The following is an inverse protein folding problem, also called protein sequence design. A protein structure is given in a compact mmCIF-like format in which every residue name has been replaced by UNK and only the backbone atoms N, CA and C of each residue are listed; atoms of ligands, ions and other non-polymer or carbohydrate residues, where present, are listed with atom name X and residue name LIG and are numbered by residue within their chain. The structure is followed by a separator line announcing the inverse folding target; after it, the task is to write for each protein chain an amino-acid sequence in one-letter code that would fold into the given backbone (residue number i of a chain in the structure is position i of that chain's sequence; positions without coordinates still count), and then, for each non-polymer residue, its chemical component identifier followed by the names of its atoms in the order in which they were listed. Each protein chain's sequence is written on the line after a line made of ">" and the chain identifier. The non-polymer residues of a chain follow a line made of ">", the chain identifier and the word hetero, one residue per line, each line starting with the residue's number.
data_IF_033668984753
#
_entry.id   IF_033668984753
#
_cell.length_a   1.000
_cell.length_b   1.000
_cell.length_c   1.000
_cell.angle_alpha   90.00
_cell.angle_beta   90.00
_cell.angle_gamma   90.00
#
_symmetry.space_group_name_H-M   'P 1'
#
loop_
_entity.id
_entity.type
_entity.pdbx_description
1 polymer ?
#
# COMPACT_ATOMS: atom_id res chain seq x y z
N UNK A 1 41.17 41.52 -14.52
CA UNK A 1 40.52 40.88 -15.30
C UNK A 1 39.59 42.58 -15.33
N UNK A 2 39.72 42.61 -16.83
CA UNK A 2 38.97 44.37 -17.61
C UNK A 2 37.59 44.53 -16.67
N UNK A 3 37.29 45.28 -16.41
CA UNK A 3 35.72 45.47 -15.85
C UNK A 3 34.79 45.28 -16.44
N UNK A 4 34.65 45.72 -17.87
CA UNK A 4 33.91 45.64 -19.14
C UNK A 4 33.58 44.06 -19.13
N UNK A 5 34.45 42.95 -18.88
CA UNK A 5 34.99 41.26 -19.02
C UNK A 5 33.77 41.07 -17.97
N UNK A 6 34.09 41.88 -16.91
CA UNK A 6 33.83 41.62 -15.45
C UNK A 6 31.92 41.37 -15.50
N UNK A 7 31.91 42.52 -15.99
CA UNK A 7 30.26 43.25 -15.88
C UNK A 7 29.30 42.22 -17.02
N UNK A 8 30.09 41.95 -18.02
CA UNK A 8 29.75 40.77 -18.95
C UNK A 8 29.10 39.88 -18.84
N UNK A 9 30.23 38.82 -17.85
CA UNK A 9 30.01 38.04 -17.52
C UNK A 9 28.78 37.97 -16.48
N UNK A 10 29.11 38.77 -15.26
CA UNK A 10 28.02 38.84 -14.37
C UNK A 10 26.42 38.86 -15.07
N UNK A 11 26.17 40.03 -16.21
CA UNK A 11 25.00 40.04 -16.56
C UNK A 11 24.88 38.68 -17.43
N UNK A 12 25.40 37.84 -17.81
CA UNK A 12 24.98 36.78 -18.61
C UNK A 12 24.84 35.67 -17.32
N UNK A 13 25.56 35.58 -16.05
CA UNK A 13 24.95 34.63 -14.48
C UNK A 13 23.82 35.39 -14.40
N UNK A 14 23.48 36.72 -14.31
CA UNK A 14 22.18 36.86 -14.37
C UNK A 14 20.96 36.35 -15.10
N UNK A 15 20.99 36.54 -16.13
CA UNK A 15 20.25 35.67 -17.00
C UNK A 15 20.04 34.64 -16.90
N UNK A 16 21.15 33.63 -17.12
CA UNK A 16 21.14 32.37 -16.86
C UNK A 16 20.47 31.93 -15.53
N UNK A 17 20.28 32.57 -14.46
CA UNK A 17 19.90 32.74 -13.54
C UNK A 17 18.26 32.82 -13.33
N UNK A 18 18.25 33.49 -13.87
CA UNK A 18 16.72 34.40 -14.13
C UNK A 18 15.99 33.31 -15.26
N UNK A 19 16.53 32.74 -16.52
CA UNK A 19 16.17 31.85 -17.32
C UNK A 19 16.07 30.19 -16.59
N UNK A 20 17.16 29.79 -15.65
CA UNK A 20 16.62 28.67 -15.10
C UNK A 20 15.34 28.57 -14.10
N UNK A 21 15.14 29.67 -13.12
CA UNK A 21 14.19 30.10 -12.42
C UNK A 21 12.82 30.04 -13.79
N UNK A 22 13.01 30.64 -14.35
CA UNK A 22 11.65 30.45 -15.54
C UNK A 22 11.54 29.14 -15.77
N UNK A 23 12.17 28.37 -16.09
CA UNK A 23 12.28 26.98 -16.43
C UNK A 23 11.69 26.10 -15.70
N UNK A 24 11.99 26.71 -13.70
CA UNK A 24 11.68 25.43 -12.71
C UNK A 24 10.52 26.18 -12.85
N UNK A 25 9.30 26.57 -13.17
CA UNK A 25 8.09 27.63 -12.26
C UNK A 25 7.64 26.92 -14.13
N UNK A 26 7.94 26.78 -15.58
CA UNK A 26 6.85 26.45 -16.32
C UNK A 26 5.90 25.21 -15.80
N UNK A 27 4.72 25.76 -16.73
CA UNK A 27 3.78 24.51 -16.75
C UNK A 27 4.25 23.47 -17.59
N UNK A 28 3.80 22.02 -17.39
CA UNK A 28 3.84 21.13 -17.99
C UNK A 28 3.52 21.20 -19.05
N UNK A 29 4.79 20.57 -20.31
CA UNK A 29 4.42 20.92 -21.58
C UNK A 29 5.08 19.61 -22.21
N UNK A 30 4.55 19.18 -23.49
CA UNK A 30 5.16 18.17 -24.10
C UNK A 30 6.24 18.48 -25.02
N UNK A 31 7.12 17.88 -25.09
CA UNK A 31 8.89 18.16 -25.47
C UNK A 31 8.16 17.20 -27.15
N UNK A 32 7.96 18.39 -28.25
CA UNK A 32 7.79 18.00 -29.44
C UNK A 32 6.86 16.70 -29.64
N UNK A 33 7.69 15.51 -30.01
CA UNK A 33 6.74 14.05 -30.33
C UNK A 33 7.20 12.93 -29.37
N UNK A 34 8.21 13.51 -28.15
CA UNK A 34 8.09 12.43 -27.56
C UNK A 34 6.85 12.23 -26.64
N UNK A 35 7.28 10.96 -25.81
CA UNK A 35 6.32 10.29 -25.10
C UNK A 35 6.55 10.99 -24.26
N UNK A 36 7.30 11.86 -23.59
CA UNK A 36 7.88 12.35 -22.08
C UNK A 36 7.61 14.05 -22.34
N UNK A 37 6.45 14.80 -21.04
CA UNK A 37 6.42 15.35 -21.11
C UNK A 37 7.33 16.54 -19.93
N UNK A 38 7.68 17.74 -20.30
CA UNK A 38 8.66 18.53 -19.21
C UNK A 38 7.76 18.74 -18.28
N UNK A 39 8.09 18.60 -16.79
CA UNK A 39 7.56 19.19 -15.76
C UNK A 39 8.52 20.06 -15.03
N UNK A 40 8.19 21.29 -14.72
CA UNK A 40 9.15 22.54 -14.02
C UNK A 40 9.49 21.69 -12.63
N UNK A 41 10.68 21.75 -11.94
CA UNK A 41 11.08 21.43 -10.79
C UNK A 41 10.44 21.72 -10.14
N UNK A 42 9.90 22.71 -9.67
CA UNK A 42 9.13 23.52 -8.52
C UNK A 42 7.65 22.73 -8.51
N UNK A 43 6.91 22.14 -9.72
CA UNK A 43 6.05 21.21 -9.27
C UNK A 43 6.58 19.88 -9.19
N UNK A 44 7.80 19.33 -9.39
CA UNK A 44 8.15 17.98 -8.93
C UNK A 44 8.58 17.84 -7.86
N UNK A 45 8.72 18.83 -6.58
CA UNK A 45 8.65 18.88 -5.48
C UNK A 45 7.77 18.46 -4.96
N UNK A 46 8.32 17.28 -4.21
CA UNK A 46 6.80 16.36 -3.28
C UNK A 46 7.01 17.25 -2.46
N UNK A 47 5.45 17.57 -1.53
CA UNK A 47 5.33 18.29 -0.46
C UNK A 47 4.32 17.16 0.90
N UNK A 48 5.36 17.51 2.22
CA UNK A 48 4.67 16.83 3.20
C UNK A 48 3.38 17.13 3.24
N UNK A 49 2.80 16.35 4.23
CA UNK A 49 0.94 16.31 4.90
C UNK A 49 1.13 17.64 5.34
N UNK A 50 2.12 18.73 5.85
CA UNK A 50 1.66 19.81 6.55
C UNK A 50 1.71 20.73 5.34
N UNK A 51 2.20 20.72 4.26
CA UNK A 51 2.23 21.74 2.94
C UNK A 51 0.99 21.46 1.86
N UNK A 52 0.84 19.98 1.51
CA UNK A 52 -0.08 19.86 0.71
C UNK A 52 -1.28 19.16 1.13
N UNK A 53 -1.04 18.94 2.52
CA UNK A 53 -2.64 18.38 2.66
C UNK A 53 -2.43 16.78 2.85
N UNK A 54 -3.78 16.22 3.18
CA UNK A 54 -3.45 14.57 3.09
C UNK A 54 -4.63 13.86 4.08
N UNK A 55 -4.10 12.64 4.48
CA UNK A 55 -4.38 12.26 5.65
C UNK A 55 -3.52 11.29 6.24
N UNK A 56 -4.19 11.04 7.68
CA UNK A 56 -3.40 10.66 8.30
C UNK A 56 -4.09 10.07 9.36
N UNK A 57 -4.03 8.26 9.39
CA UNK A 57 -4.24 7.14 10.25
C UNK A 57 -3.54 7.19 11.32
N UNK A 58 -4.12 6.74 12.43
CA UNK A 58 -3.43 6.07 13.13
C UNK A 58 -4.41 4.71 13.75
N UNK A 59 -3.29 3.82 13.88
CA UNK A 59 -4.27 2.41 14.61
C UNK A 59 -3.44 2.13 15.40
N UNK A 60 -4.18 1.16 16.06
CA UNK A 60 -3.81 0.48 17.30
C UNK A 60 -3.59 -0.95 17.55
N UNK A 61 -2.49 -1.58 17.59
CA UNK A 61 -1.67 -3.24 17.00
C UNK A 61 -1.95 -3.92 18.32
N UNK A 62 -2.58 -5.31 18.32
CA UNK A 62 -2.68 -6.01 19.41
C UNK A 62 -1.89 -6.98 19.20
N UNK A 63 -1.71 -7.87 19.74
CA UNK A 63 -1.46 -9.12 19.64
C UNK A 63 -2.69 -9.59 18.91
N UNK A 64 -3.23 -11.29 18.37
CA UNK A 64 -3.51 -11.74 18.09
C UNK A 64 -4.30 -12.88 19.71
N UNK A 65 -5.52 -12.81 19.59
CA UNK A 65 -5.66 -13.53 20.39
C UNK A 65 -5.06 -15.07 21.08
N UNK A 66 -4.78 -14.76 22.21
CA UNK A 66 -4.10 -16.14 22.69
C UNK A 66 -2.77 -15.91 22.67
N UNK A 67 -1.76 -14.88 21.92
CA UNK A 67 -0.52 -14.67 21.91
C UNK A 67 -0.12 -13.42 22.80
N UNK A 68 1.29 -13.86 23.32
CA UNK A 68 1.79 -13.12 24.42
C UNK A 68 3.43 -12.60 22.85
N UNK A 69 3.30 -11.34 22.73
CA UNK A 69 4.16 -11.32 21.39
C UNK A 69 5.67 -10.33 22.83
N UNK A 70 6.79 -11.02 22.41
CA UNK A 70 8.09 -10.11 23.13
C UNK A 70 8.41 -8.94 22.08
N UNK A 71 8.69 -8.29 22.98
CA UNK A 71 8.96 -6.64 22.07
C UNK A 71 9.98 -7.07 20.63
N UNK A 72 11.06 -8.10 20.99
CA UNK A 72 11.43 -7.98 19.22
C UNK A 72 10.67 -8.86 18.02
N UNK A 73 10.27 -9.60 18.65
CA UNK A 73 8.67 -10.49 17.78
C UNK A 73 7.80 -9.17 17.10
N UNK A 74 7.14 -8.24 18.18
CA UNK A 74 6.05 -7.54 18.04
C UNK A 74 6.83 -6.42 16.93
N UNK A 75 8.26 -6.71 17.11
CA UNK A 75 8.80 -5.39 16.17
C UNK A 75 9.10 -6.15 14.68
N UNK A 76 9.68 -7.31 14.59
CA UNK A 76 9.75 -7.95 13.73
C UNK A 76 8.28 -7.76 12.75
N UNK A 77 7.31 -8.51 13.27
CA UNK A 77 5.88 -8.18 12.78
C UNK A 77 5.81 -6.75 12.19
N UNK A 78 5.65 -5.71 13.24
CA UNK A 78 5.29 -4.31 12.42
C UNK A 78 6.23 -4.13 11.02
N UNK A 79 7.57 -4.62 11.57
CA UNK A 79 8.44 -3.98 9.96
C UNK A 79 7.45 -4.23 8.89
N UNK A 80 6.96 -5.76 8.89
CA UNK A 80 6.44 -6.62 8.15
C UNK A 80 5.33 -5.98 7.43
N UNK A 81 3.97 -5.16 8.55
CA UNK A 81 3.42 -4.93 8.17
C UNK A 81 3.44 -3.31 7.28
N UNK A 82 4.65 -2.69 7.63
CA UNK A 82 5.15 -1.31 7.75
C UNK A 82 5.08 -1.38 6.03
N UNK A 83 6.52 -2.47 5.68
CA UNK A 83 6.52 -2.59 4.41
C UNK A 83 5.09 -3.22 3.21
N UNK A 84 5.02 -3.93 3.76
CA UNK A 84 3.56 -4.24 3.16
C UNK A 84 2.50 -3.10 2.63
N UNK A 85 2.83 -2.01 3.62
CA UNK A 85 1.81 -0.68 3.66
C UNK A 85 2.41 0.07 2.65
N UNK A 86 4.05 0.16 2.83
CA UNK A 86 4.26 1.06 1.51
C UNK A 86 5.11 0.70 0.56
N UNK A 87 4.56 -1.20 0.22
CA UNK A 87 4.57 -1.07 -1.08
C UNK A 87 3.28 -0.97 -1.82
N UNK A 88 2.12 -1.46 -1.06
CA UNK A 88 0.63 -0.78 -1.26
C UNK A 88 0.78 0.51 -1.75
N UNK A 89 1.01 1.45 -1.47
CA UNK A 89 0.79 2.69 -1.16
C UNK A 89 1.37 3.37 -2.27
N UNK A 90 3.01 3.09 -2.45
CA UNK A 90 3.63 3.11 -3.71
C UNK A 90 2.62 2.56 -4.49
N UNK A 91 2.29 1.27 -5.22
CA UNK A 91 1.55 0.43 -6.37
C UNK A 91 0.45 1.29 -6.86
N UNK A 92 -0.11 2.38 -5.81
CA UNK A 92 -1.03 3.04 -5.86
C UNK A 92 -0.61 4.79 -6.34
N UNK A 93 0.65 5.03 -6.78
CA UNK A 93 1.05 5.84 -6.80
C UNK A 93 1.33 6.92 -5.60
N UNK A 94 1.17 6.66 -4.37
CA UNK A 94 0.96 7.63 -3.37
C UNK A 94 2.89 7.11 -2.76
N UNK A 95 3.46 7.96 -3.37
CA UNK A 95 5.04 8.00 -3.21
C UNK A 95 5.95 8.48 -2.23
N UNK A 96 4.67 9.32 -1.72
CA UNK A 96 5.74 10.00 -0.47
C UNK A 96 5.01 9.70 0.73
N UNK A 97 3.78 8.75 0.52
CA UNK A 97 3.61 8.32 1.91
C UNK A 97 4.44 7.71 3.01
N UNK A 98 4.37 8.31 4.29
CA UNK A 98 5.27 8.14 5.11
C UNK A 98 4.66 6.85 6.19
N UNK A 99 4.93 5.90 6.31
CA UNK A 99 4.15 4.30 7.22
C UNK A 99 5.51 4.66 8.80
N UNK A 100 5.14 4.61 9.41
CA UNK A 100 5.84 4.52 11.07
C UNK A 100 5.11 3.90 12.10
N UNK A 101 5.30 3.14 12.99
CA UNK A 101 5.14 2.52 14.08
C UNK A 101 5.55 3.15 15.22
N UNK A 102 5.13 2.89 16.64
CA UNK A 102 5.92 2.76 17.95
C UNK A 102 5.35 1.60 18.29
N UNK A 103 6.58 1.11 19.60
CA UNK A 103 6.40 -0.44 20.19
C UNK A 103 6.08 -0.24 21.54
N UNK A 104 6.22 1.73 22.17
CA UNK A 104 6.61 1.97 23.52
C UNK A 104 4.81 1.73 24.04
N UNK A 105 4.58 1.66 24.83
CA UNK A 105 3.09 1.65 26.01
C UNK A 105 2.52 0.93 24.77
N UNK A 106 1.22 1.50 24.55
CA UNK A 106 0.48 1.06 23.61
C UNK A 106 0.62 0.95 22.05
N UNK A 107 1.50 -0.22 21.64
CA UNK A 107 2.08 0.08 20.01
C UNK A 107 0.51 0.61 19.06
N UNK A 108 1.32 1.26 18.43
CA UNK A 108 0.51 2.14 17.27
C UNK A 108 1.50 2.12 15.56
N UNK A 109 0.59 1.93 14.51
CA UNK A 109 0.74 2.26 13.54
C UNK A 109 0.75 3.33 13.02
N UNK A 110 1.31 4.41 12.48
CA UNK A 110 0.67 5.54 11.59
C UNK A 110 1.04 5.96 10.50
N UNK A 111 0.02 5.75 9.84
CA UNK A 111 0.27 5.97 7.58
C UNK A 111 -0.27 7.92 7.68
N UNK A 112 0.52 8.41 7.04
CA UNK A 112 0.29 9.38 6.28
C UNK A 112 0.56 9.41 4.80
N UNK A 113 -0.43 10.41 4.60
CA UNK A 113 -0.42 10.63 2.92
C UNK A 113 -0.67 11.57 2.27
N UNK A 114 0.50 12.15 1.87
CA UNK A 114 0.20 13.55 1.60
C UNK A 114 -0.76 13.65 -0.04
N UNK A 115 -1.19 14.98 -0.10
CA UNK A 115 -1.65 15.17 -1.51
C UNK A 115 -2.72 14.47 -1.80
N UNK A 116 -3.45 14.12 -0.83
CA UNK A 116 -5.30 13.08 -1.35
C UNK A 116 -6.25 13.90 -2.01
N UNK A 117 -6.51 13.26 -3.20
CA UNK A 117 -7.62 13.67 -3.47
C UNK A 117 -8.83 13.43 -2.96
N UNK A 118 -8.94 12.02 -2.07
CA UNK A 118 -10.19 11.30 -2.08
C UNK A 118 -9.65 10.41 -0.96
N UNK A 119 -9.65 11.05 0.42
CA UNK A 119 -9.51 10.89 1.80
C UNK A 119 -10.25 9.00 2.02
N UNK A 120 -11.72 9.26 1.30
CA UNK A 120 -12.20 7.96 1.92
C UNK A 120 -11.46 6.42 1.12
N UNK A 121 -11.27 6.86 0.12
CA UNK A 121 -10.82 5.87 -0.40
C UNK A 121 -9.98 5.25 -0.33
N UNK A 122 -8.72 6.75 0.18
CA UNK A 122 -7.50 5.78 0.87
C UNK A 122 -7.53 5.44 2.26
N UNK A 123 -8.61 5.66 2.94
CA UNK A 123 -8.95 4.46 4.10
C UNK A 123 -9.18 3.55 3.92
N UNK A 124 -10.07 2.97 2.67
CA UNK A 124 -10.53 2.04 2.56
C UNK A 124 -9.34 1.02 2.26
N UNK A 125 -8.11 1.34 1.20
CA UNK A 125 -6.89 0.98 0.72
C UNK A 125 -6.24 0.73 2.08
N UNK A 126 -5.82 1.59 2.96
CA UNK A 126 -5.14 1.38 3.98
C UNK A 126 -5.47 0.38 5.29
N UNK A 127 -7.20 0.39 4.74
CA UNK A 127 -8.27 -0.25 6.01
C UNK A 127 -7.54 -1.70 6.35
N UNK A 128 -7.29 -1.89 7.51
CA UNK A 128 -7.33 -3.51 8.47
C UNK A 128 -6.15 -4.26 7.17
N UNK A 129 -5.08 -4.96 7.59
CA UNK A 129 -4.16 -6.07 7.28
C UNK A 129 -6.06 -6.94 7.17
N UNK A 130 -5.90 -8.07 6.02
CA UNK A 130 -6.65 -8.53 5.67
C UNK A 130 -6.75 -9.97 6.51
N UNK A 131 -7.29 -10.02 7.08
CA UNK A 131 -7.20 -12.00 7.79
C UNK A 131 -7.91 -12.55 7.16
N UNK A 132 -7.22 -13.88 7.00
CA UNK A 132 -8.03 -14.55 6.16
C UNK A 132 -8.55 -16.35 7.04
N UNK A 133 -8.97 -16.58 6.98
CA UNK A 133 -9.53 -17.85 7.82
C UNK A 133 -10.26 -18.89 6.64
N UNK A 134 -9.70 -19.96 6.82
CA UNK A 134 -10.24 -21.06 5.60
C UNK A 134 -11.30 -21.96 6.89
N UNK A 135 -12.42 -22.36 6.47
CA UNK A 135 -13.33 -23.19 7.45
C UNK A 135 -14.23 -24.20 6.88
N UNK A 136 -14.65 -25.10 7.74
CA UNK A 136 -15.43 -26.01 7.19
C UNK A 136 -16.89 -25.29 6.72
N UNK A 137 -17.30 -26.05 5.40
CA UNK A 137 -18.28 -25.52 4.74
C UNK A 137 -19.92 -24.99 6.08
N UNK A 138 -20.00 -23.98 6.10
CA UNK A 138 -21.07 -23.76 7.03
C UNK A 138 -21.03 -23.94 8.30
N UNK A 139 -19.88 -23.82 8.82
CA UNK A 139 -19.38 -24.19 10.22
C UNK A 139 -18.09 -23.15 10.67
N UNK A 140 -18.32 -22.18 10.81
CA UNK A 140 -17.73 -21.44 11.18
C UNK A 140 -16.63 -21.31 12.84
N UNK A 141 -16.93 -22.44 13.27
CA UNK A 141 -16.19 -22.88 14.26
C UNK A 141 -15.46 -23.77 14.08
N UNK A 142 -15.08 -24.75 12.87
CA UNK A 142 -13.96 -25.24 12.81
C UNK A 142 -13.42 -24.60 11.51
N UNK A 143 -12.53 -24.36 12.31
CA UNK A 143 -11.41 -23.13 11.52
C UNK A 143 -9.99 -24.18 11.02
N UNK A 144 -9.86 -24.33 9.65
CA UNK A 144 -8.41 -25.47 9.72
C UNK A 144 -7.35 -24.23 9.06
N UNK A 145 -7.77 -23.55 8.56
CA UNK A 145 -6.21 -22.22 8.36
C UNK A 145 -6.88 -20.79 8.99
N UNK A 146 -5.84 -20.18 9.88
CA UNK A 146 -5.67 -19.18 9.76
C UNK A 146 -4.66 -18.05 9.48
N UNK A 147 -4.46 -16.61 8.36
CA UNK A 147 -3.68 -16.56 7.49
C UNK A 147 -2.15 -16.71 8.06
N UNK A 148 -2.86 -15.83 9.31
CA UNK A 148 -1.51 -15.13 10.15
C UNK A 148 -0.57 -16.43 10.75
N UNK A 149 -0.60 -17.97 10.97
CA UNK A 149 -0.41 -18.77 11.48
C UNK A 149 0.52 -19.62 10.75
N UNK A 150 -0.72 -19.68 9.41
CA UNK A 150 -0.38 -20.86 8.12
C UNK A 150 -0.11 -20.18 7.12
N UNK A 151 0.16 -18.86 6.65
CA UNK A 151 0.52 -18.70 5.45
C UNK A 151 1.88 -18.22 5.36
N UNK A 152 2.87 -18.00 4.61
CA UNK A 152 4.01 -17.49 4.43
C UNK A 152 4.36 -16.98 3.71
N UNK A 153 3.90 -17.03 2.64
CA UNK A 153 3.61 -15.59 1.17
C UNK A 153 2.27 -15.84 1.07
N UNK A 154 2.16 -14.41 0.84
CA UNK A 154 0.89 -14.35 -0.32
C UNK A 154 1.36 -13.42 -1.73
N UNK A 155 0.71 -13.72 -3.15
CA UNK A 155 1.45 -12.86 -4.07
C UNK A 155 0.08 -13.20 -5.56
N UNK A 156 0.49 -12.69 -6.34
CA UNK A 156 -0.24 -12.44 -7.51
C UNK A 156 0.37 -13.76 -8.64
N UNK A 157 -0.61 -14.72 -8.73
CA UNK A 157 -0.11 -15.67 -10.54
C UNK A 157 -1.01 -14.80 -11.78
N UNK A 158 -0.40 -15.45 -12.97
CA UNK A 158 -1.56 -15.44 -14.15
C UNK A 158 -2.56 -16.73 -14.20
N UNK A 159 -3.70 -16.18 -13.96
CA UNK A 159 -4.54 -17.61 -13.93
C UNK A 159 -4.60 -18.61 -15.70
N UNK A 160 -3.76 -19.69 -15.19
CA UNK A 160 -3.26 -20.56 -16.80
C UNK A 160 -4.16 -21.34 -17.13
N UNK A 161 -5.50 -21.52 -15.92
CA UNK A 161 -6.45 -22.01 -17.21
C UNK A 161 -7.23 -21.52 -17.68
N UNK A 162 -7.61 -20.52 -17.59
CA UNK A 162 -8.59 -19.30 -18.56
C UNK A 162 -7.73 -19.09 -19.59
N UNK A 163 -6.51 -18.84 -19.83
CA UNK A 163 -5.38 -17.80 -20.49
C UNK A 163 -5.98 -16.73 -21.35
N UNK A 164 -7.00 -15.80 -20.68
CA UNK A 164 -7.40 -14.82 -20.64
C UNK A 164 -6.91 -13.59 -20.35
N UNK A 165 -5.67 -13.21 -19.92
CA UNK A 165 -4.97 -12.21 -18.96
C UNK A 165 -5.60 -12.00 -17.59
N UNK A 166 -6.19 -12.79 -16.90
CA UNK A 166 -6.64 -12.37 -15.66
C UNK A 166 -5.89 -12.98 -14.45
N UNK A 167 -6.28 -12.92 -13.66
CA UNK A 167 -5.42 -13.32 -12.49
C UNK A 167 -5.68 -14.05 -10.70
N UNK A 168 -4.85 -14.84 -10.67
CA UNK A 168 -5.41 -15.08 -9.34
C UNK A 168 -4.85 -14.58 -7.89
N UNK A 169 -4.84 -14.77 -6.86
CA UNK A 169 -4.18 -14.94 -5.33
C UNK A 169 -3.60 -15.85 -5.17
N UNK A 170 -2.48 -16.11 -5.07
CA UNK A 170 -0.97 -17.34 -4.79
C UNK A 170 -1.45 -17.35 -3.50
N UNK A 171 -1.67 -18.26 -2.48
CA UNK A 171 -1.36 -18.73 -0.96
C UNK A 171 -0.36 -19.65 -1.26
N UNK A 172 0.82 -19.57 0.02
CA UNK A 172 1.88 -19.93 0.21
C UNK A 172 2.04 -20.44 1.41
N UNK A 173 1.87 -21.39 2.02
CA UNK A 173 1.79 -22.05 3.33
C UNK A 173 3.08 -22.30 3.95
N UNK A 174 3.18 -21.60 5.38
CA UNK A 174 4.54 -22.62 5.60
C UNK A 174 4.10 -24.18 6.29
N UNK A 175 5.07 -24.61 7.15
CA UNK A 175 5.33 -26.50 6.92
C UNK A 175 4.00 -27.04 7.62
N UNK A 176 3.70 -25.53 8.89
CA UNK A 176 2.36 -26.08 9.57
C UNK A 176 1.15 -26.07 9.08
N UNK A 177 0.92 -24.79 8.24
CA UNK A 177 -0.03 -24.66 7.39
C UNK A 177 -0.03 -25.58 5.95
N UNK A 178 0.84 -25.97 5.77
CA UNK A 178 1.11 -26.90 4.69
C UNK A 178 0.45 -28.33 4.92
N UNK A 179 0.70 -28.69 6.52
CA UNK A 179 -0.06 -29.92 7.34
C UNK A 179 -1.47 -29.67 7.28
N UNK A 180 -1.95 -28.72 7.80
CA UNK A 180 -2.95 -28.27 8.08
C UNK A 180 -4.37 -28.15 7.07
N UNK A 181 -3.94 -27.82 5.66
CA UNK A 181 -4.46 -27.52 4.73
C UNK A 181 -4.60 -28.90 3.84
N UNK A 182 -3.35 -29.68 4.44
CA UNK A 182 -3.22 -30.88 3.36
C UNK A 182 -4.48 -31.93 4.39
N UNK A 183 -4.72 -31.84 5.43
CA UNK A 183 -5.85 -32.61 6.46
C UNK A 183 -6.79 -32.09 6.22
N UNK A 184 -7.15 -30.59 6.40
CA UNK A 184 -8.29 -30.19 5.95
C UNK A 184 -8.97 -30.50 4.20
N UNK A 185 -8.46 -30.70 3.52
CA UNK A 185 -8.64 -30.91 2.15
C UNK A 185 -9.14 -32.09 1.79
N UNK A 186 -8.39 -33.18 2.87
CA UNK A 186 -8.22 -34.72 2.28
C UNK A 186 -9.81 -35.15 3.39
N UNK A 187 -9.75 -34.35 4.42
CA UNK A 187 -11.39 -34.44 5.38
C UNK A 187 -12.54 -34.15 4.50
N UNK A 188 -12.34 -33.07 3.83
CA UNK A 188 -13.06 -32.47 2.95
C UNK A 188 -13.57 -32.81 1.27
N UNK A 189 -12.92 -33.98 1.01
CA UNK A 189 -12.81 -34.28 -0.49
C UNK A 189 -14.44 -34.68 -0.99
N UNK A 190 -14.98 -34.41 -1.82
CA UNK A 190 -16.26 -34.52 -2.43
C UNK A 190 -17.47 -32.79 -1.42
N UNK A 191 -16.72 -31.89 -0.41
CA UNK A 191 -17.27 -31.27 0.02
C UNK A 191 -16.94 -30.14 0.34
N UNK A 192 -17.38 -28.98 0.27
CA UNK A 192 -16.82 -27.98 0.06
C UNK A 192 -16.13 -26.66 1.51
N UNK A 193 -15.21 -25.77 1.35
CA UNK A 193 -14.87 -25.21 2.73
C UNK A 193 -15.20 -23.92 2.07
N UNK A 194 -15.23 -22.96 3.09
CA UNK A 194 -15.88 -21.66 3.29
C UNK A 194 -13.96 -20.76 2.98
N UNK A 195 -14.47 -19.79 2.91
CA UNK A 195 -12.99 -18.91 2.88
C UNK A 195 -13.69 -17.69 3.42
N UNK A 196 -12.94 -16.87 4.21
CA UNK A 196 -13.23 -15.80 4.88
C UNK A 196 -11.97 -14.65 4.92
N UNK A 197 -12.45 -13.61 4.34
CA UNK A 197 -11.38 -12.36 4.77
C UNK A 197 -12.20 -11.75 5.50
N UNK A 198 -11.29 -10.74 6.76
CA UNK A 198 -12.11 -9.88 7.39
C UNK A 198 -13.59 -10.46 8.31
N UNK A 199 -13.55 -11.70 8.60
CA UNK A 199 -15.00 -12.60 8.93
C UNK A 199 -15.97 -12.20 8.03
N UNK A 200 -15.61 -12.09 6.88
CA UNK A 200 -16.56 -11.84 5.59
C UNK A 200 -16.40 -13.29 4.90
N UNK A 201 -17.50 -13.45 4.20
CA UNK A 201 -17.85 -14.64 3.67
C UNK A 201 -16.96 -14.61 2.47
N UNK A 202 -15.98 -14.95 1.88
CA UNK A 202 -15.83 -14.04 0.45
C UNK A 202 -16.07 -15.47 -0.72
N UNK A 203 -15.84 -16.78 -0.69
CA UNK A 203 -16.46 -17.47 -1.71
C UNK A 203 -16.49 -18.82 -0.65
N UNK A 204 -17.44 -19.88 -1.26
CA UNK A 204 -16.93 -21.35 -0.96
C UNK A 204 -16.45 -22.26 -2.01
N UNK A 205 -15.59 -22.99 -1.86
CA UNK A 205 -14.71 -23.89 -3.31
C UNK A 205 -14.78 -25.43 -2.60
N UNK A 206 -15.04 -25.97 -3.82
CA UNK A 206 -15.10 -27.01 -3.60
C UNK A 206 -14.29 -28.21 -3.45
N UNK A 207 -13.76 -28.92 -2.93
CA UNK A 207 -12.51 -29.69 -2.82
C UNK A 207 -12.67 -31.19 -3.95
N UNK A 208 -11.63 -30.99 -4.55
CA UNK A 208 -11.77 -32.54 -5.30
C UNK A 208 -11.09 -33.60 -5.38
N UNK A 209 -9.71 -33.20 -4.46
CA UNK A 209 -8.68 -33.88 -4.03
C UNK A 209 -8.14 -33.61 -2.72
N UNK A 210 -6.70 -34.30 -2.00
CA UNK A 210 -6.04 -33.41 -1.10
C UNK A 210 -5.03 -32.64 -1.82
N UNK A 211 -4.65 -31.07 -1.21
CA UNK A 211 -3.78 -30.81 -1.35
C UNK A 211 -2.64 -30.72 -0.33
N UNK A 212 -1.70 -31.27 -0.81
CA UNK A 212 -0.54 -31.44 -0.12
C UNK A 212 0.92 -30.30 -0.58
N UNK A 213 0.79 -29.67 -1.66
CA UNK A 213 2.09 -29.50 -2.32
C UNK A 213 2.42 -27.84 -1.06
N UNK A 214 1.59 -27.09 -0.20
CA UNK A 214 1.21 -26.45 0.19
C UNK A 214 1.13 -24.93 -0.36
N UNK A 215 0.97 -24.98 -1.43
CA UNK A 215 0.39 -24.04 -2.12
C UNK A 215 -1.34 -23.87 -2.50
N UNK A 216 -2.19 -22.73 -2.66
CA UNK A 216 -3.40 -22.99 -3.03
C UNK A 216 -3.48 -21.34 -3.80
N UNK A 217 -4.39 -21.57 -4.67
CA UNK A 217 -5.27 -20.12 -5.74
C UNK A 217 -6.65 -19.69 -4.87
N UNK A 218 -6.57 -18.30 -4.46
CA UNK A 218 -7.80 -17.67 -5.08
C UNK A 218 -8.00 -17.27 -6.03
N UNK A 219 -9.14 -17.33 -6.65
CA UNK A 219 -9.84 -17.38 -8.26
C UNK A 219 -11.10 -16.31 -7.58
N UNK A 220 -11.42 -15.12 -8.62
CA UNK A 220 -12.64 -14.61 -8.71
C UNK A 220 -14.06 -16.03 -8.94
N UNK A 221 -14.93 -15.59 -8.18
CA UNK A 221 -16.62 -16.56 -8.18
C UNK A 221 -16.57 -16.09 -9.59
N UNK A 222 -17.23 -17.49 -10.00
CA UNK A 222 -18.30 -16.96 -11.24
C UNK A 222 -18.85 -15.82 -11.52
N UNK A 223 -19.48 -14.89 -10.69
CA UNK A 223 -20.80 -13.90 -10.75
C UNK A 223 -19.52 -12.83 -11.40
N UNK A 224 -18.47 -12.87 -11.52
CA UNK A 224 -17.75 -11.93 -12.41
C UNK A 224 -17.63 -12.07 -13.63
N UNK A 225 -18.12 -10.53 -14.41
CA UNK A 225 -18.27 -10.90 -15.77
C UNK A 225 -17.37 -10.91 -16.56
N UNK A 226 -15.80 -10.78 -16.10
CA UNK A 226 -14.60 -10.71 -16.41
C UNK A 226 -14.32 -12.48 -16.27
N UNK A 227 -14.49 -12.98 -15.19
CA UNK A 227 -14.47 -13.96 -14.48
C UNK A 227 -12.77 -14.55 -14.05
N UNK A 228 -12.38 -12.95 -13.79
CA UNK A 228 -11.33 -13.55 -13.15
C UNK A 228 -10.92 -11.95 -12.37
N UNK A 229 -10.00 -11.68 -11.67
CA UNK A 229 -9.19 -10.81 -10.86
C UNK A 229 -8.02 -9.57 -12.20
N UNK A 230 -8.71 -8.58 -12.20
CA UNK A 230 -7.84 -7.48 -13.28
C UNK A 230 -6.28 -8.15 -12.10
N UNK A 231 -4.84 -7.67 -12.42
CA UNK A 231 -3.78 -7.73 -12.48
C UNK A 231 -3.76 -6.18 -10.83
N UNK A 232 -4.43 -5.62 -10.73
CA UNK A 232 -4.53 -4.66 -9.87
C UNK A 232 -5.38 -4.78 -8.55
N UNK A 233 -6.63 -5.35 -8.81
CA UNK A 233 -7.32 -6.16 -8.16
C UNK A 233 -6.81 -7.35 -7.27
N UNK A 234 -6.04 -8.04 -7.92
CA UNK A 234 -5.63 -9.24 -7.26
C UNK A 234 -4.60 -8.87 -6.62
N UNK A 235 -3.58 -7.92 -7.14
CA UNK A 235 -2.18 -7.78 -6.25
C UNK A 235 -2.36 -6.26 -5.00
N UNK A 236 -3.71 -5.67 -4.62
CA UNK A 236 -4.25 -4.95 -3.62
C UNK A 236 -5.07 -6.21 -2.61
N UNK A 237 -5.65 -6.99 -3.23
CA UNK A 237 -6.11 -8.12 -2.19
C UNK A 237 -5.01 -9.27 -1.92
N UNK A 238 -3.81 -9.24 -2.30
CA UNK A 238 -2.41 -10.23 -2.49
C UNK A 238 -1.88 -9.70 -0.97
N UNK A 239 -1.78 -7.84 -1.37
CA UNK A 239 -1.04 -7.35 -0.26
C UNK A 239 -1.53 -7.23 1.35
N UNK A 240 -3.07 -6.88 0.84
CA UNK A 240 -3.64 -6.66 2.35
C UNK A 240 -3.64 -7.88 2.97
N UNK A 241 -3.49 -9.13 2.35
CA UNK A 241 -3.93 -11.06 2.88
C UNK A 241 -1.94 -10.91 3.55
N UNK A 242 -1.30 -10.22 2.28
CA UNK A 242 0.20 -10.58 3.06
C UNK A 242 0.58 -9.73 4.11
N UNK A 243 0.18 -8.49 4.34
CA UNK A 243 -0.11 -7.89 5.53
C UNK A 243 -0.46 -8.41 6.62
N UNK A 244 -1.75 -9.10 6.61
CA UNK A 244 -1.86 -10.26 7.66
C UNK A 244 -1.76 -11.22 7.69
N UNK A 245 -0.73 -11.85 7.32
CA UNK A 245 0.49 -12.79 7.71
C UNK A 245 1.33 -12.55 8.55
N UNK A 246 1.70 -10.87 9.06
CA UNK A 246 2.67 -10.91 10.09
C UNK A 246 2.06 -11.40 11.29
N UNK A 247 0.42 -11.12 11.34
CA UNK A 247 -0.21 -11.95 13.03
C UNK A 247 -0.20 -10.61 13.96
N UNK A 248 -0.68 -9.86 13.83
CA UNK A 248 -0.62 -8.56 14.41
C UNK A 248 -2.53 -8.13 14.34
N UNK A 249 -3.41 -8.12 15.01
CA UNK A 249 -4.45 -7.22 14.76
C UNK A 249 -4.65 -5.92 14.85
N UNK A 250 -4.95 -5.29 14.38
CA UNK A 250 -5.34 -3.68 13.99
C UNK A 250 -6.21 -3.87 13.72
N UNK A 251 -6.97 -2.07 14.56
CA UNK A 251 -7.90 -1.75 15.08
C UNK A 251 -7.31 0.32 14.70
N UNK A 252 -8.25 0.92 13.84
CA UNK A 252 -8.37 2.32 13.74
C UNK A 252 -8.61 2.87 14.83
N UNK A 253 -7.70 3.72 15.29
CA UNK A 253 -8.14 4.31 16.29
C UNK A 253 -8.50 5.67 15.95
N UNK A 254 -7.55 6.36 14.98
CA UNK A 254 -8.34 7.85 14.71
C UNK A 254 -7.60 7.80 13.27
N UNK A 255 -8.34 8.80 12.53
CA UNK A 255 -8.45 9.39 11.17
C UNK A 255 -8.24 10.61 10.98
N UNK A 256 -7.42 11.35 10.39
CA UNK A 256 -7.79 12.73 10.62
C UNK A 256 -7.43 13.31 8.96
N UNK A 257 -8.39 14.04 8.56
CA UNK A 257 -8.07 14.67 7.10
C UNK A 257 -7.46 16.10 7.33
N UNK A 258 -6.41 16.22 7.01
CA UNK A 258 -5.05 17.58 7.15
C UNK A 258 -5.25 18.75 5.70
N UNK A 259 -6.09 19.30 6.16
CA UNK A 259 -6.07 20.99 4.90
C UNK A 259 -5.10 20.86 4.92
N UNK A 260 -4.69 21.72 3.94
CA UNK A 260 -3.23 22.40 3.59
C UNK A 260 -3.39 24.06 4.02
N UNK A 261 -3.97 23.84 5.04
CA UNK A 261 -4.19 25.89 5.31
C UNK A 261 -2.91 26.27 5.27
N UNK A 262 -2.31 25.76 6.13
CA UNK A 262 -0.50 26.79 6.36
C UNK A 262 0.58 26.46 4.90
N UNK A 263 -0.07 25.62 4.10
CA UNK A 263 1.15 25.40 2.99
C UNK A 263 0.64 26.57 2.14
N UNK A 264 -0.17 27.08 1.83
CA UNK A 264 -0.87 27.91 0.50
C UNK A 264 0.07 28.94 0.92
N UNK A 265 -0.06 29.33 2.00
CA UNK A 265 0.21 30.97 2.99
C UNK A 265 1.98 30.90 3.28
N UNK A 266 2.70 29.71 3.49
CA UNK A 266 4.07 29.82 3.66
C UNK A 266 4.73 29.70 2.38
N UNK A 267 4.25 28.91 1.56
CA UNK A 267 4.39 29.00 0.02
C UNK A 267 4.49 29.79 -0.10
N UNK A 268 3.34 31.16 -0.48
CA UNK A 268 3.67 31.85 -1.39
C UNK A 268 4.13 33.27 -0.47
N UNK A 269 4.31 33.40 0.67
CA UNK A 269 5.17 34.29 1.75
C UNK A 269 6.72 33.78 1.40
N UNK A 270 7.12 32.31 1.04
CA UNK A 270 8.46 32.06 1.16
C UNK A 270 8.74 32.56 -0.83
N UNK A 271 7.94 32.47 -1.22
CA UNK A 271 8.14 32.56 -2.88
C UNK A 271 8.19 34.35 -2.89
N UNK A 272 7.33 35.23 -2.43
CA UNK A 272 7.69 36.59 -2.15
C UNK A 272 8.70 37.05 -2.00
N UNK A 273 9.28 36.36 -0.44
CA UNK A 273 10.46 36.70 0.19
C UNK A 273 11.69 36.29 -0.43
N UNK A 274 11.81 35.31 -1.30
CA UNK A 274 12.54 34.97 -2.71
C UNK A 274 12.95 35.58 -3.37
N UNK A 275 11.84 36.37 -4.03
CA UNK A 275 11.82 37.30 -5.50
C UNK A 275 12.80 39.07 -5.06
N UNK A 276 11.68 39.23 -3.59
CA UNK A 276 12.35 40.03 -3.33
C UNK A 276 13.91 40.12 -2.60
N UNK A 277 14.13 39.40 -2.24
CA UNK A 277 15.89 38.99 -1.71
C UNK A 277 16.58 39.09 -2.99
N UNK A 278 16.13 38.59 -4.52
CA UNK A 278 17.14 38.76 -5.22
C UNK A 278 17.01 39.87 -5.92
N UNK A 279 15.69 40.80 -5.96
CA UNK A 279 15.98 42.13 -6.57
C UNK A 279 16.71 43.34 -5.78
N UNK A 280 17.00 42.87 -4.29
CA UNK A 280 17.87 43.17 -3.41
C UNK A 280 19.39 43.34 -3.66
#
# INVERSE_FOLDING_TARGET
>A
MNKKKSIAIFTIACILLVLGMVFAFVPTFPIGKSMYDYTGYARSIKLGLDLAGGVSAVFDVKAPDGETLTADELKIRLDGVKASMEDLLTSKGYTESVVTYNTTGNPTITVEIPDVDDPERVFDLIGRPASLKITKQDDEKTVYIVGSKHLKNVGVAADTEKNNGTYVISLQFNAEGTKAFASATKENIGKSLDIYINGEKLMTVSVSSEISNGQAVIKQGSSSTTGGYTYEEAYDMATRLQAGTFGVDMTVRETNIVSPTLGTTAIRSSLIAGIVGIVL
#
